data_IF_345593091300
#
_entry.id   IF_345593091300
#
_cell.length_a   1.000
_cell.length_b   1.000
_cell.length_c   1.000
_cell.angle_alpha   90.00
_cell.angle_beta   90.00
_cell.angle_gamma   90.00
#
_symmetry.space_group_name_H-M   'P 1'
#
loop_
_entity.id
_entity.type
_entity.pdbx_description
1 polymer ?
#
# COMPACT_ATOMS: atom_id res chain seq x y z
N UNK A 1 -45.28 -37.54 -9.83
CA UNK A 1 -44.51 -38.12 -10.59
C UNK A 1 -43.04 -36.95 -9.85
N UNK A 2 -42.27 -36.71 -9.24
CA UNK A 2 -41.24 -38.06 -9.37
C UNK A 2 -40.25 -38.27 -11.18
N UNK A 3 -39.55 -37.86 -11.18
CA UNK A 3 -38.05 -37.99 -10.23
C UNK A 3 -36.82 -37.24 -10.48
N UNK A 4 -36.06 -36.67 -9.81
CA UNK A 4 -34.84 -37.33 -8.66
C UNK A 4 -34.35 -37.87 -9.36
N UNK A 5 -33.08 -37.61 -9.84
CA UNK A 5 -31.48 -38.40 -10.43
C UNK A 5 -30.25 -37.85 -10.07
N UNK A 6 -29.87 -37.80 -8.90
CA UNK A 6 -28.68 -38.65 -8.16
C UNK A 6 -28.28 -39.95 -7.96
N UNK A 7 -27.15 -39.94 -7.34
CA UNK A 7 -25.74 -39.85 -7.34
C UNK A 7 -24.69 -41.11 -8.04
N UNK A 8 -23.15 -41.18 -8.51
CA UNK A 8 -22.81 -42.26 -8.25
C UNK A 8 -20.89 -41.76 -8.28
N UNK A 9 -20.27 -41.43 -7.22
CA UNK A 9 -19.51 -42.40 -6.77
C UNK A 9 -17.94 -42.82 -7.35
N UNK A 10 -16.82 -42.61 -7.04
CA UNK A 10 -15.85 -43.29 -6.75
C UNK A 10 -14.61 -42.26 -6.75
N UNK A 11 -14.32 -42.24 -4.91
CA UNK A 11 -13.31 -42.91 -4.34
C UNK A 11 -11.49 -42.59 -4.32
N UNK A 12 -11.29 -41.86 -3.22
CA UNK A 12 -9.91 -41.67 -2.71
C UNK A 12 -9.00 -42.84 -3.07
N UNK A 13 -8.43 -42.10 -3.25
CA UNK A 13 -6.46 -42.56 -3.68
C UNK A 13 -5.76 -41.78 -2.69
N UNK A 14 -5.00 -42.15 -1.76
CA UNK A 14 -3.71 -41.50 -1.02
C UNK A 14 -2.78 -41.62 -1.89
N UNK A 15 -1.76 -40.18 -0.80
CA UNK A 15 -0.24 -39.92 -0.72
C UNK A 15 0.55 -40.13 -1.46
N UNK A 16 0.77 -38.68 -1.67
CA UNK A 16 2.55 -38.53 -1.84
C UNK A 16 3.00 -37.03 -2.07
N UNK A 17 2.93 -36.47 -0.50
CA UNK A 17 4.59 -36.37 -0.47
C UNK A 17 5.18 -35.43 -1.23
N UNK A 18 5.05 -33.49 -1.08
CA UNK A 18 5.93 -32.82 -1.81
C UNK A 18 6.67 -32.66 -0.20
N UNK A 19 8.21 -32.79 -0.64
CA UNK A 19 9.29 -32.89 -0.35
C UNK A 19 9.61 -31.46 0.66
N UNK A 20 10.03 -30.40 1.14
CA UNK A 20 11.00 -29.23 1.54
C UNK A 20 11.01 -28.27 0.76
N UNK A 21 10.37 -26.89 0.86
CA UNK A 21 12.01 -26.80 1.36
C UNK A 21 11.17 -24.80 1.75
N UNK A 22 10.99 -25.04 3.53
CA UNK A 22 10.89 -23.12 4.03
C UNK A 22 12.54 -23.46 4.56
N UNK A 23 12.63 -22.48 4.82
CA UNK A 23 13.97 -22.21 5.37
C UNK A 23 14.21 -21.75 6.68
N UNK A 24 15.23 -22.63 7.70
CA UNK A 24 15.28 -22.28 8.86
C UNK A 24 15.87 -20.88 8.81
N UNK A 25 16.00 -20.36 10.61
CA UNK A 25 16.98 -19.73 10.58
C UNK A 25 18.44 -19.77 11.03
N UNK A 26 19.23 -19.20 11.24
CA UNK A 26 21.63 -19.49 10.85
C UNK A 26 21.77 -19.92 12.31
N UNK A 27 21.98 -21.48 12.05
CA UNK A 27 22.81 -21.70 13.23
C UNK A 27 24.40 -20.95 14.12
N UNK A 28 24.05 -20.15 14.89
CA UNK A 28 25.43 -19.74 15.44
C UNK A 28 26.05 -21.27 16.20
N UNK A 29 26.58 -21.85 15.72
CA UNK A 29 27.96 -22.87 16.55
C UNK A 29 28.97 -22.13 17.52
N UNK A 30 28.49 -22.27 18.85
CA UNK A 30 30.18 -21.86 19.65
C UNK A 30 29.56 -22.36 20.75
N UNK A 31 30.88 -23.82 21.25
CA UNK A 31 31.21 -24.67 22.38
C UNK A 31 30.51 -25.00 23.24
N UNK A 32 30.96 -26.12 24.44
CA UNK A 32 30.01 -26.45 25.30
C UNK A 32 30.56 -25.82 26.80
N UNK A 33 30.03 -25.27 27.55
CA UNK A 33 30.13 -25.47 28.81
C UNK A 33 29.07 -25.71 29.65
N UNK A 34 29.36 -27.08 30.41
CA UNK A 34 27.83 -27.33 31.38
C UNK A 34 27.22 -26.63 31.96
N UNK A 35 25.69 -26.08 31.27
CA UNK A 35 24.62 -25.04 32.12
C UNK A 35 24.02 -25.92 33.34
N UNK A 36 24.13 -25.56 34.55
CA UNK A 36 23.33 -26.29 35.80
C UNK A 36 21.71 -26.04 35.38
N UNK A 37 21.03 -26.78 35.88
CA UNK A 37 19.71 -26.79 35.40
C UNK A 37 19.12 -25.65 36.04
N UNK A 38 18.05 -25.20 35.07
CA UNK A 38 17.09 -23.72 35.93
C UNK A 38 16.70 -23.73 37.03
N UNK A 39 16.91 -23.39 38.25
CA UNK A 39 15.99 -23.68 39.20
C UNK A 39 14.20 -23.56 38.97
N UNK A 40 13.37 -24.39 39.98
CA UNK A 40 12.65 -24.70 40.15
C UNK A 40 11.08 -23.42 39.78
N UNK A 41 10.29 -23.06 38.94
CA UNK A 41 9.38 -22.08 39.39
C UNK A 41 9.10 -21.66 40.68
N UNK A 42 9.34 -20.12 41.30
CA UNK A 42 8.83 -20.29 42.69
C UNK A 42 7.54 -20.78 42.79
N UNK A 43 7.23 -21.40 43.63
CA UNK A 43 6.06 -22.07 43.98
C UNK A 43 4.89 -20.82 43.55
N UNK A 44 3.56 -21.04 42.94
CA UNK A 44 2.76 -19.96 42.70
C UNK A 44 1.86 -19.60 43.94
N UNK A 45 2.45 -18.18 44.10
CA UNK A 45 1.80 -17.47 45.09
C UNK A 45 0.79 -18.07 45.13
N UNK A 46 -0.31 -18.76 46.11
CA UNK A 46 -1.57 -18.51 46.77
C UNK A 46 -2.66 -17.64 45.50
N UNK A 47 -3.71 -17.69 44.94
CA UNK A 47 -4.03 -16.51 44.66
C UNK A 47 -4.72 -15.87 45.85
N UNK A 48 -4.09 -14.41 45.53
CA UNK A 48 -4.18 -13.10 46.59
C UNK A 48 -5.51 -13.06 47.06
N UNK A 49 -6.32 -13.49 48.10
CA UNK A 49 -7.27 -12.91 48.13
C UNK A 49 -7.89 -11.65 48.00
N UNK A 50 -8.59 -11.72 46.86
CA UNK A 50 -9.03 -9.94 46.26
C UNK A 50 -10.03 -9.71 47.81
N UNK A 51 -9.43 -8.63 48.28
CA UNK A 51 -9.62 -8.57 49.12
C UNK A 51 -11.15 -7.84 48.53
N UNK A 52 -12.16 -7.14 49.78
CA UNK A 52 -13.30 -6.69 48.91
C UNK A 52 -13.25 -5.24 48.88
N UNK A 53 -13.05 -4.94 47.26
CA UNK A 53 -12.85 -3.76 46.66
C UNK A 53 -14.05 -2.86 47.40
N UNK A 54 -13.96 -1.59 48.00
CA UNK A 54 -15.17 -0.77 48.37
C UNK A 54 -15.81 -0.52 47.29
N UNK A 55 -17.17 -0.36 47.60
CA UNK A 55 -18.10 0.01 46.17
C UNK A 55 -17.60 0.82 45.25
N UNK A 56 -16.59 2.31 45.95
CA UNK A 56 -16.55 2.80 44.99
C UNK A 56 -15.18 2.39 44.40
N UNK A 57 -14.19 1.45 44.66
CA UNK A 57 -12.94 1.19 43.96
C UNK A 57 -13.83 0.20 42.74
N UNK A 58 -14.60 -0.15 42.93
CA UNK A 58 -15.16 -1.34 41.83
C UNK A 58 -15.64 -0.15 41.09
N UNK A 59 -16.42 0.78 41.23
CA UNK A 59 -16.98 1.91 40.41
C UNK A 59 -16.13 2.68 39.64
N UNK A 60 -14.98 3.03 39.88
CA UNK A 60 -13.60 3.22 39.51
C UNK A 60 -12.97 2.26 38.11
N UNK A 61 -12.94 1.15 38.85
CA UNK A 61 -12.50 -0.02 37.87
C UNK A 61 -13.67 -0.17 36.83
N UNK A 62 -14.77 -0.12 37.01
CA UNK A 62 -15.69 -0.30 35.99
C UNK A 62 -15.61 0.97 34.52
N UNK A 63 -15.70 2.14 35.26
CA UNK A 63 -14.98 3.19 34.61
C UNK A 63 -14.13 3.09 33.33
N UNK A 64 -12.87 2.94 34.07
CA UNK A 64 -11.72 2.35 33.46
C UNK A 64 -11.77 1.20 32.64
N UNK A 65 -12.74 0.58 33.04
CA UNK A 65 -12.84 -0.88 31.67
C UNK A 65 -13.68 -0.21 30.54
N UNK A 66 -14.81 0.60 31.02
CA UNK A 66 -15.68 1.18 30.57
C UNK A 66 -14.70 2.06 29.30
N UNK A 67 -14.10 2.83 29.68
CA UNK A 67 -13.09 3.66 28.94
C UNK A 67 -11.96 2.84 27.97
N UNK A 68 -11.78 1.77 28.49
CA UNK A 68 -10.65 1.00 27.55
C UNK A 68 -11.27 0.40 26.38
N UNK A 69 -12.64 0.38 26.67
CA UNK A 69 -13.57 -0.74 26.21
C UNK A 69 -13.87 0.09 24.95
N UNK A 70 -14.54 1.36 24.92
CA UNK A 70 -14.67 2.36 24.14
C UNK A 70 -13.34 2.75 23.55
N UNK A 71 -12.08 2.65 23.84
CA UNK A 71 -11.28 3.31 23.03
C UNK A 71 -10.79 2.38 21.95
N UNK A 72 -10.83 0.84 22.91
CA UNK A 72 -10.88 -0.18 21.59
C UNK A 72 -11.80 -0.50 20.21
N UNK A 73 -13.29 -0.16 21.09
CA UNK A 73 -14.24 -0.36 19.84
C UNK A 73 -13.79 0.66 18.72
N UNK A 74 -13.69 2.03 19.12
CA UNK A 74 -13.38 2.77 18.70
C UNK A 74 -12.48 2.62 17.41
N UNK A 75 -11.29 2.49 17.73
CA UNK A 75 -9.73 1.62 17.00
C UNK A 75 -10.11 0.61 16.34
N UNK A 76 -11.33 -0.34 16.58
CA UNK A 76 -11.92 -1.84 15.61
C UNK A 76 -12.81 -1.59 14.59
N UNK A 77 -13.55 -0.39 14.75
CA UNK A 77 -14.41 -0.04 14.26
C UNK A 77 -14.36 0.99 13.69
N UNK A 78 -13.66 1.82 13.36
CA UNK A 78 -13.21 3.20 12.93
C UNK A 78 -13.49 3.39 10.96
N UNK A 79 -13.85 3.56 10.64
CA UNK A 79 -14.53 3.98 9.37
C UNK A 79 -12.97 3.59 8.49
N UNK A 80 -12.08 4.13 8.65
CA UNK A 80 -10.20 3.39 8.12
C UNK A 80 -10.54 2.12 7.76
N UNK A 81 -11.36 1.01 8.69
CA UNK A 81 -11.10 -0.46 8.62
C UNK A 81 -12.31 -0.95 8.14
N UNK A 82 -13.70 -0.70 7.85
CA UNK A 82 -14.28 -0.49 7.17
C UNK A 82 -14.09 -1.12 5.59
N UNK A 83 -14.86 -2.59 5.81
CA UNK A 83 -14.62 -2.86 4.04
C UNK A 83 -15.65 -2.25 3.28
N UNK A 84 -14.33 -1.48 2.21
CA UNK A 84 -14.81 -0.78 1.17
C UNK A 84 -14.08 0.61 1.97
N UNK A 85 -13.49 0.84 2.91
CA UNK A 85 -12.92 2.35 2.71
C UNK A 85 -11.90 2.39 1.86
N UNK A 86 -12.12 2.90 0.56
CA UNK A 86 -11.28 3.90 -0.34
C UNK A 86 -10.28 4.86 0.51
N UNK A 87 -8.81 4.47 0.45
CA UNK A 87 -7.94 5.25 0.71
C UNK A 87 -8.30 6.88 0.46
N UNK A 88 -7.55 7.69 0.87
CA UNK A 88 -8.13 9.48 0.50
C UNK A 88 -6.86 9.45 -1.22
N UNK A 89 -7.82 10.57 -1.66
CA UNK A 89 -7.24 10.68 -3.13
C UNK A 89 -5.58 11.03 -2.96
N UNK A 90 -5.16 10.64 -3.81
CA UNK A 90 -3.27 11.28 -3.79
C UNK A 90 -3.62 12.78 -4.22
N UNK A 91 -3.29 13.34 -3.44
CA UNK A 91 -3.16 14.94 -3.75
C UNK A 91 -1.88 15.36 -4.67
N UNK A 92 -2.06 16.66 -5.31
CA UNK A 92 -0.82 17.48 -6.07
C UNK A 92 -0.07 17.67 -5.35
N UNK A 93 1.05 16.89 -5.43
CA UNK A 93 2.46 17.37 -4.84
C UNK A 93 3.03 18.55 -5.75
N UNK A 94 3.67 19.70 -5.40
CA UNK A 94 4.57 20.39 -5.53
C UNK A 94 4.97 20.36 -6.68
N UNK A 95 5.11 21.31 -8.12
CA UNK A 95 5.73 21.04 -9.09
C UNK A 95 7.12 20.86 -8.73
N UNK A 96 7.84 21.73 -7.50
CA UNK A 96 9.05 21.63 -7.75
C UNK A 96 10.08 20.25 -7.19
N UNK A 97 8.76 19.41 -7.07
CA UNK A 97 9.61 17.97 -6.35
C UNK A 97 9.88 16.96 -8.04
N UNK A 98 9.14 17.30 -8.98
CA UNK A 98 9.23 16.54 -9.70
C UNK A 98 10.43 17.08 -10.68
N UNK A 99 10.94 18.59 -10.69
CA UNK A 99 11.86 19.76 -10.87
C UNK A 99 12.92 19.03 -10.48
N UNK A 100 13.00 19.50 -9.12
CA UNK A 100 14.20 18.49 -8.41
C UNK A 100 14.61 17.07 -8.80
N UNK A 101 13.71 16.17 -8.65
CA UNK A 101 14.32 14.78 -8.91
C UNK A 101 14.40 14.64 -10.81
N UNK A 102 14.31 15.36 -11.60
CA UNK A 102 14.48 15.31 -12.83
C UNK A 102 15.99 15.83 -13.22
N UNK A 103 16.45 17.04 -12.30
CA UNK A 103 17.92 17.73 -11.81
C UNK A 103 18.60 16.77 -11.58
N UNK A 104 18.34 16.34 -10.19
CA UNK A 104 18.90 15.30 -9.46
C UNK A 104 19.58 13.92 -10.40
N UNK A 105 18.49 13.05 -10.89
CA UNK A 105 18.75 12.06 -11.65
C UNK A 105 19.63 12.19 -13.08
N UNK A 106 19.39 13.01 -14.03
CA UNK A 106 19.96 14.07 -14.72
C UNK A 106 20.77 12.72 -15.94
N UNK A 107 21.59 12.16 -16.11
CA UNK A 107 22.92 11.27 -16.82
C UNK A 107 23.09 9.93 -16.34
N UNK A 108 22.32 9.77 -15.26
CA UNK A 108 22.28 8.51 -14.55
C UNK A 108 23.58 7.81 -13.87
N UNK A 109 24.89 9.58 -14.11
CA UNK A 109 26.40 8.26 -14.30
C UNK A 109 26.85 8.10 -13.06
N UNK A 110 26.11 8.54 -12.07
CA UNK A 110 26.44 8.34 -10.68
C UNK A 110 25.99 7.12 -9.83
N UNK A 111 26.95 6.37 -8.83
CA UNK A 111 26.62 5.24 -8.48
C UNK A 111 25.24 4.86 -7.41
N UNK A 112 25.08 6.31 -7.00
CA UNK A 112 23.13 6.57 -6.22
C UNK A 112 22.25 6.20 -7.13
N UNK A 113 22.06 6.35 -8.52
CA UNK A 113 21.04 5.90 -8.74
C UNK A 113 20.98 4.58 -10.05
N UNK A 114 22.07 3.88 -9.78
CA UNK A 114 21.97 2.41 -9.82
C UNK A 114 20.93 1.76 -10.32
N UNK A 115 19.86 1.31 -8.93
CA UNK A 115 18.81 0.71 -8.85
C UNK A 115 17.71 1.59 -9.92
N UNK A 116 18.08 3.07 -10.07
CA UNK A 116 16.75 3.59 -10.89
C UNK A 116 17.07 3.16 -12.26
N UNK A 117 18.02 2.90 -12.72
CA UNK A 117 18.33 2.58 -14.34
C UNK A 117 17.51 1.09 -15.11
N UNK A 118 17.11 0.69 -13.84
CA UNK A 118 16.15 -0.71 -14.32
C UNK A 118 14.88 0.37 -14.97
N UNK A 119 14.39 0.75 -13.70
CA UNK A 119 12.85 1.42 -14.35
C UNK A 119 13.03 2.56 -15.22
N UNK A 120 13.96 3.53 -15.77
CA UNK A 120 13.91 3.92 -16.95
C UNK A 120 13.97 3.23 -17.75
N UNK A 121 14.94 2.03 -17.89
CA UNK A 121 14.46 0.79 -19.38
C UNK A 121 13.18 0.56 -19.23
N UNK A 122 12.58 0.12 -18.08
CA UNK A 122 11.06 -0.58 -17.60
C UNK A 122 10.06 0.52 -18.77
N UNK A 123 10.41 1.63 -17.79
CA UNK A 123 9.74 2.63 -19.00
C UNK A 123 9.67 3.37 -20.19
N UNK A 124 10.45 2.78 -20.80
CA UNK A 124 11.11 3.02 -22.38
C UNK A 124 9.90 2.58 -23.23
N UNK A 125 8.76 1.53 -22.73
CA UNK A 125 7.90 0.49 -23.40
C UNK A 125 6.60 1.79 -23.54
N UNK A 126 6.73 2.97 -22.51
CA UNK A 126 5.19 3.30 -22.16
C UNK A 126 5.64 4.99 -22.72
N UNK A 127 6.83 5.27 -23.60
CA UNK A 127 7.08 6.44 -24.46
C UNK A 127 6.27 6.70 -25.04
N UNK A 128 5.66 5.86 -26.08
CA UNK A 128 4.41 5.99 -27.27
C UNK A 128 3.15 6.92 -26.67
N UNK A 129 2.76 6.24 -25.28
CA UNK A 129 1.91 6.60 -24.52
C UNK A 129 1.89 8.23 -24.02
N UNK A 130 3.42 8.22 -23.01
CA UNK A 130 3.51 10.17 -23.07
C UNK A 130 3.60 10.72 -23.81
N UNK A 131 4.41 10.31 -25.35
CA UNK A 131 4.49 11.28 -26.56
C UNK A 131 3.20 11.70 -26.62
N UNK A 132 1.84 10.30 -26.87
CA UNK A 132 0.85 11.09 -27.74
C UNK A 132 -0.16 11.55 -26.79
N UNK A 133 -0.36 11.50 -25.08
CA UNK A 133 -0.68 12.21 -24.59
C UNK A 133 -0.02 13.57 -24.31
N UNK A 134 0.95 14.30 -24.79
CA UNK A 134 1.99 15.44 -25.09
C UNK A 134 1.50 15.94 -26.28
N UNK A 135 1.36 15.30 -27.20
CA UNK A 135 0.63 15.72 -28.65
C UNK A 135 -0.58 16.05 -28.37
N UNK A 136 -1.36 15.60 -27.80
CA UNK A 136 -2.82 15.75 -28.18
C UNK A 136 -2.77 17.10 -26.72
N UNK A 137 -1.84 17.86 -26.04
CA UNK A 137 -2.31 18.98 -25.06
C UNK A 137 -1.51 20.01 -26.03
N UNK A 138 -0.92 19.72 -27.02
CA UNK A 138 -0.43 21.26 -27.70
C UNK A 138 -0.92 22.59 -27.52
N UNK A 139 -0.23 23.56 -26.96
CA UNK A 139 -0.85 24.96 -26.71
C UNK A 139 -1.42 25.59 -27.99
N UNK A 140 -2.40 25.57 -27.84
CA UNK A 140 -3.22 26.36 -29.59
C UNK A 140 -2.55 27.89 -29.83
N UNK A 141 -2.60 28.32 -31.14
CA UNK A 141 -1.90 29.64 -31.04
C UNK A 141 -2.16 30.95 -30.45
N UNK A 142 -3.25 30.71 -30.03
CA UNK A 142 -4.17 31.37 -29.64
C UNK A 142 -3.70 31.44 -27.68
N UNK A 143 -2.86 30.36 -27.28
CA UNK A 143 -2.58 30.87 -25.69
C UNK A 143 -1.26 30.39 -25.56
N UNK A 144 -0.51 31.33 -24.65
CA UNK A 144 0.64 32.06 -24.99
C UNK A 144 1.10 30.67 -24.17
N UNK A 145 0.16 30.40 -23.14
CA UNK A 145 1.12 29.45 -21.60
C UNK A 145 0.27 28.18 -21.05
N UNK A 146 0.56 26.62 -21.58
CA UNK A 146 -0.80 26.39 -21.47
C UNK A 146 -0.46 24.98 -20.04
N UNK A 147 -0.90 25.51 -18.81
CA UNK A 147 -0.05 24.75 -17.67
C UNK A 147 -0.89 23.37 -17.52
N UNK A 148 -0.61 22.12 -17.30
CA UNK A 148 -1.28 20.91 -17.56
C UNK A 148 -0.78 19.84 -16.33
N UNK A 149 -1.64 19.26 -15.82
CA UNK A 149 -1.62 17.90 -14.68
C UNK A 149 -1.27 16.78 -15.37
N UNK A 150 0.32 16.75 -14.26
CA UNK A 150 1.44 15.50 -14.91
C UNK A 150 1.42 14.52 -14.04
N UNK A 151 0.99 13.18 -14.43
CA UNK A 151 1.15 12.07 -13.60
C UNK A 151 3.27 11.56 -13.84
N UNK A 152 3.68 11.52 -13.06
CA UNK A 152 5.25 11.08 -12.92
C UNK A 152 5.62 10.17 -11.88
N UNK A 153 5.96 9.19 -12.87
CA UNK A 153 7.13 8.28 -11.77
C UNK A 153 7.77 9.21 -10.83
N UNK A 154 7.53 8.01 -9.40
CA UNK A 154 8.79 8.63 -8.20
C UNK A 154 9.93 8.95 -8.48
N UNK A 155 10.87 8.37 -9.48
CA UNK A 155 12.43 8.56 -9.62
C UNK A 155 12.23 9.27 -11.02
N UNK A 156 11.57 9.96 -11.41
CA UNK A 156 11.53 10.96 -12.54
C UNK A 156 12.08 10.00 -13.84
N UNK A 157 11.39 8.53 -14.27
CA UNK A 157 11.85 8.32 -15.29
C UNK A 157 10.94 8.08 -16.47
N UNK A 158 9.52 8.61 -15.88
CA UNK A 158 8.53 8.82 -17.36
C UNK A 158 7.24 10.07 -16.14
N UNK A 159 7.15 10.78 -17.54
CA UNK A 159 5.87 11.74 -17.12
C UNK A 159 4.65 12.05 -18.13
N UNK A 160 3.85 11.65 -17.67
CA UNK A 160 2.68 11.28 -18.32
C UNK A 160 1.33 12.59 -18.03
N UNK A 161 1.43 13.20 -19.18
CA UNK A 161 0.17 14.24 -18.99
C UNK A 161 -1.34 13.79 -18.93
N UNK A 162 -1.80 13.95 -17.88
CA UNK A 162 -2.85 13.65 -17.19
C UNK A 162 -4.25 14.21 -17.39
N UNK A 163 -4.32 15.19 -18.72
CA UNK A 163 -5.39 15.60 -18.85
C UNK A 163 -5.76 15.14 -19.98
N UNK A 164 -7.10 15.32 -20.85
CA UNK A 164 -8.13 15.08 -22.17
C UNK A 164 -8.49 16.58 -22.43
N UNK A 165 -8.22 17.31 -23.35
CA UNK A 165 -8.29 18.79 -23.96
C UNK A 165 -10.02 18.26 -24.73
N UNK A 166 -11.10 18.82 -23.49
CA UNK A 166 -12.24 19.30 -23.99
C UNK A 166 -12.25 20.38 -24.61
N UNK A 167 -12.86 20.56 -25.50
CA UNK A 167 -13.35 21.52 -26.42
C UNK A 167 -14.57 21.86 -26.66
N UNK A 168 -15.12 22.90 -26.54
CA UNK A 168 -16.55 23.16 -27.17
C UNK A 168 -16.85 23.28 -28.76
N UNK A 169 -17.25 23.06 -29.48
CA UNK A 169 -16.73 22.55 -31.00
C UNK A 169 -17.65 23.75 -31.69
N UNK A 170 -18.68 24.61 -30.80
CA UNK A 170 -18.71 25.75 -31.70
C UNK A 170 -17.76 26.71 -31.67
N UNK A 171 -16.60 27.01 -30.37
CA UNK A 171 -16.18 27.66 -30.15
C UNK A 171 -14.53 27.53 -30.76
N UNK A 172 -14.07 26.13 -30.89
CA UNK A 172 -13.46 25.68 -31.67
C UNK A 172 -13.19 25.97 -33.14
N UNK A 173 -14.52 26.19 -33.60
CA UNK A 173 -14.59 26.36 -34.93
C UNK A 173 -14.28 27.97 -35.52
N UNK A 174 -14.83 28.38 -34.29
CA UNK A 174 -14.42 29.70 -34.61
C UNK A 174 -13.73 30.54 -34.08
N UNK A 175 -12.49 29.94 -33.14
CA UNK A 175 -11.27 30.29 -33.07
C UNK A 175 -10.42 29.72 -34.21
N UNK A 176 -10.56 28.61 -34.65
CA UNK A 176 -9.94 27.78 -36.25
C UNK A 176 -9.83 28.60 -37.26
N UNK A 177 -11.09 29.09 -37.07
CA UNK A 177 -11.64 30.24 -38.61
C UNK A 177 -11.30 31.56 -38.39
N UNK A 178 -11.14 32.20 -37.11
CA UNK A 178 -10.48 33.38 -37.06
C UNK A 178 -8.88 33.62 -37.57
N UNK A 179 -8.21 32.35 -36.99
CA UNK A 179 -6.99 31.81 -37.74
C UNK A 179 -6.24 32.47 -39.18
#
# INVERSE_FOLDING_TARGET
MLEAVSPARRRCGTARRLHRRWGGPPSSGYHGVGLPPPPPPPAAGAPQAAQPLTPAELEAQLTEKARKWHQLNSKRYGDKRKFGFVEAQKEDMPPEHVRKIIRDHGDMSSKKYRHDKRVYLGALKFVPHAVYKLLENMPMPWEQVRNVKVLYHITGAITFVNEIPWVVEPIYLAQVGIA
#
